data_IF_943659713821
#
_entry.id   IF_943659713821
#
_cell.length_a   1.000
_cell.length_b   1.000
_cell.length_c   1.000
_cell.angle_alpha   90.00
_cell.angle_beta   90.00
_cell.angle_gamma   90.00
#
_symmetry.space_group_name_H-M   'P 1'
#
loop_
_entity.id
_entity.type
_entity.pdbx_description
1 polymer ?
#
# COMPACT_ATOMS: atom_id res chain seq x y z
N UNK A 1 7.58 4.55 7.15
CA UNK A 1 8.16 3.53 6.85
C UNK A 1 7.65 2.91 5.67
N UNK A 2 6.76 2.64 5.07
CA UNK A 2 6.29 2.51 3.26
C UNK A 2 7.46 3.05 2.31
N UNK A 3 7.05 3.82 2.15
CA UNK A 3 8.22 4.78 1.45
C UNK A 3 9.51 3.82 2.15
N UNK A 4 10.17 4.33 2.50
CA UNK A 4 11.75 3.37 3.33
C UNK A 4 11.79 2.08 2.84
N UNK A 5 10.69 1.57 2.94
CA UNK A 5 10.79 0.15 2.36
C UNK A 5 11.32 -0.14 0.68
N UNK A 6 9.95 0.47 0.25
CA UNK A 6 9.92 0.64 -1.03
C UNK A 6 11.11 0.94 -1.71
N UNK A 7 11.79 2.33 -1.17
CA UNK A 7 12.90 2.79 -1.75
C UNK A 7 14.14 1.77 -1.56
N UNK A 8 14.33 1.28 0.04
CA UNK A 8 15.38 0.15 -0.16
C UNK A 8 15.24 -1.05 -0.71
N UNK A 9 14.11 -1.55 -1.13
CA UNK A 9 13.85 -2.56 -2.10
C UNK A 9 14.34 -2.30 -3.50
N UNK A 10 13.89 -1.04 -4.11
CA UNK A 10 14.46 -0.17 -5.16
C UNK A 10 16.12 -0.39 -5.12
N UNK A 11 16.76 -0.22 -4.36
CA UNK A 11 18.16 0.10 -4.11
C UNK A 11 18.26 -1.00 -4.56
N UNK A 12 18.07 -2.03 -3.20
CA UNK A 12 18.50 -3.55 -3.90
C UNK A 12 19.12 -4.38 -5.10
N UNK A 13 17.28 -3.92 -6.00
CA UNK A 13 17.21 -3.98 -7.07
C UNK A 13 18.43 -3.59 -8.20
N UNK A 14 18.36 -2.39 -7.89
CA UNK A 14 19.83 -1.56 -8.54
C UNK A 14 20.97 -2.21 -8.28
N UNK A 15 21.34 -2.55 -7.11
CA UNK A 15 22.18 -3.57 -7.23
C UNK A 15 22.54 -4.57 -7.74
N UNK A 16 21.10 -4.90 -7.69
CA UNK A 16 21.65 -6.20 -8.91
C UNK A 16 21.54 -5.87 -10.56
N UNK A 17 21.83 -5.22 -10.68
CA UNK A 17 21.74 -4.47 -12.11
C UNK A 17 20.44 -4.01 -12.78
N UNK A 18 19.07 -3.95 -12.28
CA UNK A 18 18.00 -3.86 -12.65
C UNK A 18 17.41 -2.59 -12.45
N UNK A 19 17.33 -1.87 -13.62
CA UNK A 19 16.39 -0.93 -13.91
C UNK A 19 15.43 -0.73 -14.77
N UNK A 20 14.24 0.27 -13.86
CA UNK A 20 13.26 -0.36 -14.47
C UNK A 20 13.20 0.89 -15.90
N UNK A 21 12.42 -0.10 -17.02
CA UNK A 21 12.66 0.96 -18.06
C UNK A 21 11.01 1.75 -18.05
N UNK A 22 10.16 2.11 -17.09
CA UNK A 22 9.60 3.21 -16.74
C UNK A 22 8.68 2.60 -15.30
N UNK A 23 7.78 3.75 -14.49
CA UNK A 23 7.37 3.45 -13.23
C UNK A 23 6.30 3.86 -12.82
N UNK A 24 5.72 2.95 -12.10
CA UNK A 24 4.22 3.84 -11.57
C UNK A 24 4.15 3.75 -10.10
N UNK A 25 3.42 4.02 -9.72
CA UNK A 25 3.31 3.88 -7.94
C UNK A 25 1.57 4.31 -7.13
N UNK A 26 1.07 3.70 -6.68
CA UNK A 26 -0.48 3.88 -6.36
C UNK A 26 -0.27 4.64 -5.03
N UNK A 27 -0.89 5.47 -5.17
CA UNK A 27 -1.24 6.52 -3.83
C UNK A 27 -0.11 6.89 -3.33
N UNK A 28 0.12 7.15 -2.54
CA UNK A 28 1.62 7.28 -1.62
C UNK A 28 3.03 6.52 -2.40
N UNK A 29 2.77 5.18 -3.19
CA UNK A 29 3.99 4.51 -3.80
C UNK A 29 3.96 5.58 -5.13
N UNK A 30 3.62 6.43 -5.32
CA UNK A 30 3.64 7.25 -6.71
C UNK A 30 5.02 8.35 -6.22
N UNK A 31 5.09 8.58 -4.76
CA UNK A 31 6.73 8.99 -4.50
C UNK A 31 7.80 8.38 -4.21
N UNK A 32 7.73 7.20 -4.65
CA UNK A 32 8.87 6.60 -4.73
C UNK A 32 9.22 6.25 -6.13
N UNK A 33 7.79 6.44 -6.57
CA UNK A 33 8.09 6.49 -8.80
C UNK A 33 8.62 7.53 -8.67
N UNK A 34 7.86 9.06 -8.18
CA UNK A 34 8.47 10.45 -8.42
C UNK A 34 10.52 10.31 -8.21
N UNK A 35 10.73 9.87 -7.21
CA UNK A 35 11.90 9.33 -7.12
C UNK A 35 12.95 8.57 -7.89
N UNK A 36 12.27 7.28 -8.07
CA UNK A 36 12.94 6.56 -9.13
C UNK A 36 13.05 6.91 -10.71
N UNK A 37 12.27 7.67 -10.90
CA UNK A 37 12.13 8.76 -12.13
C UNK A 37 12.95 9.79 -12.23
N UNK A 38 13.45 9.98 -11.38
CA UNK A 38 14.34 11.10 -11.07
C UNK A 38 13.55 13.16 -11.31
N UNK A 39 13.00 12.86 -10.82
CA UNK A 39 11.69 14.16 -10.57
C UNK A 39 12.24 14.54 -9.44
N UNK A 40 12.10 13.86 -8.12
CA UNK A 40 12.42 14.37 -7.15
C UNK A 40 13.65 13.51 -6.80
N UNK A 41 14.70 14.01 -5.33
CA UNK A 41 15.50 14.01 -4.81
C UNK A 41 15.13 12.54 -3.74
N UNK A 42 15.77 11.85 -3.20
CA UNK A 42 15.35 11.24 -2.24
C UNK A 42 15.70 11.59 -0.74
N UNK A 43 15.76 13.25 -1.31
CA UNK A 43 16.06 13.78 0.16
C UNK A 43 14.21 14.04 0.21
N UNK A 44 14.04 15.21 -0.96
CA UNK A 44 12.80 16.07 -1.43
C UNK A 44 11.25 14.83 -1.71
N UNK A 45 11.93 13.43 -2.10
CA UNK A 45 10.98 12.87 -2.29
C UNK A 45 10.24 12.27 -0.54
N UNK A 46 11.24 11.91 0.49
CA UNK A 46 11.01 11.78 1.69
C UNK A 46 10.22 12.71 2.46
N UNK A 47 10.70 13.37 2.57
CA UNK A 47 10.08 15.63 2.98
C UNK A 47 8.59 15.95 2.27
N UNK A 48 8.41 15.23 0.69
CA UNK A 48 7.33 15.60 0.67
C UNK A 48 5.91 14.34 0.78
N UNK A 49 6.69 13.26 0.87
CA UNK A 49 5.91 12.12 1.62
C UNK A 49 5.58 12.48 3.12
N UNK A 50 6.50 13.19 3.80
CA UNK A 50 6.37 13.42 5.27
C UNK A 50 4.76 14.78 5.01
N UNK A 51 5.68 15.33 4.59
CA UNK A 51 4.65 16.78 4.06
C UNK A 51 2.95 16.44 4.57
N UNK A 52 2.79 15.48 2.79
CA UNK A 52 1.65 14.86 2.20
C UNK A 52 0.88 14.34 4.26
N UNK A 53 1.67 13.38 4.93
CA UNK A 53 1.16 13.00 5.99
C UNK A 53 0.82 13.99 6.87
N UNK A 54 1.69 14.86 7.07
CA UNK A 54 1.16 16.35 7.73
C UNK A 54 -0.06 16.53 7.39
N UNK A 55 0.09 17.10 6.06
CA UNK A 55 -1.03 17.67 5.78
C UNK A 55 -2.42 16.94 5.71
N UNK A 56 -2.47 15.57 5.61
CA UNK A 56 -3.49 15.04 5.51
C UNK A 56 -4.34 14.48 7.18
N UNK A 57 -3.15 14.15 7.86
CA UNK A 57 -3.49 14.17 9.56
C UNK A 57 -4.01 15.56 10.29
N UNK A 58 -4.02 16.86 9.74
CA UNK A 58 -3.58 17.98 10.12
C UNK A 58 -5.40 18.37 9.41
N UNK A 59 -6.14 17.83 8.47
CA UNK A 59 -7.51 17.66 7.53
C UNK A 59 -8.13 18.41 9.16
N UNK A 60 -9.24 19.15 9.61
CA UNK A 60 -10.10 19.21 10.85
C UNK A 60 -11.22 19.39 9.84
N UNK A 61 -12.36 18.56 9.78
CA UNK A 61 -13.47 18.74 9.27
C UNK A 61 -14.27 17.71 9.86
N UNK A 62 -15.86 18.63 9.84
CA UNK A 62 -16.62 17.50 10.80
C UNK A 62 -17.31 15.97 10.37
N UNK A 63 -17.18 15.95 9.50
CA UNK A 63 -17.28 14.41 8.85
C UNK A 63 -15.62 14.37 7.92
N UNK A 64 -15.16 13.46 8.91
CA UNK A 64 -14.22 13.14 8.08
C UNK A 64 -13.88 11.85 7.27
N UNK A 65 -15.34 11.44 6.66
CA UNK A 65 -15.66 10.35 5.90
C UNK A 65 -15.43 8.71 6.40
N UNK A 66 -15.63 8.31 5.25
CA UNK A 66 -15.64 6.86 5.09
C UNK A 66 -14.49 6.38 3.77
N UNK A 67 -14.38 5.37 4.02
CA UNK A 67 -13.41 4.13 2.64
C UNK A 67 -14.39 3.17 2.90
N UNK A 68 -14.48 2.33 1.47
CA UNK A 68 -14.64 0.56 1.75
C UNK A 68 -13.92 0.41 0.53
N UNK A 69 -13.60 -0.99 0.62
CA UNK A 69 -13.28 -1.81 -0.74
C UNK A 69 -14.84 -2.58 -0.89
N UNK A 70 -14.85 -2.54 -2.62
CA UNK A 70 -15.78 -3.25 -3.30
C UNK A 70 -15.24 -3.97 -3.96
N UNK A 71 -15.67 -5.29 -4.22
CA UNK A 71 -15.12 -6.36 -5.20
C UNK A 71 -16.40 -6.53 -6.52
N UNK A 72 -15.84 -5.21 -7.01
CA UNK A 72 -17.05 -4.81 -8.26
C UNK A 72 -15.83 -3.97 -9.17
N UNK A 73 -16.47 -3.96 -10.71
CA UNK A 73 -15.82 -3.37 -11.75
C UNK A 73 -16.61 -1.54 -11.28
N UNK A 74 -15.43 -0.79 -11.73
CA UNK A 74 -15.90 0.73 -11.19
C UNK A 74 -17.05 1.25 -11.56
N UNK A 75 -17.46 0.69 -13.14
CA UNK A 75 -18.66 1.48 -13.89
C UNK A 75 -19.92 0.80 -13.07
N UNK A 76 -20.09 -0.09 -12.54
CA UNK A 76 -20.78 -0.62 -12.05
C UNK A 76 -20.93 -0.09 -10.40
N UNK A 77 -19.72 -0.03 -9.57
CA UNK A 77 -20.23 0.68 -8.47
C UNK A 77 -20.50 2.27 -8.75
N UNK A 78 -19.47 2.76 -9.70
CA UNK A 78 -20.55 4.68 -10.00
C UNK A 78 -21.66 4.27 -10.18
N UNK A 79 -22.59 3.81 -11.38
CA UNK A 79 -23.58 3.50 -11.70
C UNK A 79 -24.70 3.21 -9.92
N UNK A 80 -24.08 2.23 -9.63
CA UNK A 80 -25.13 1.89 -8.05
C UNK A 80 -24.59 2.92 -6.82
N UNK A 81 -23.67 4.11 -6.75
CA UNK A 81 -23.51 4.86 -5.95
C UNK A 81 -23.97 6.21 -6.16
N UNK A 82 -24.60 6.59 -8.18
CA UNK A 82 -25.08 7.79 -8.53
C UNK A 82 -26.26 8.23 -7.80
N UNK A 83 -27.45 7.41 -7.67
CA UNK A 83 -28.51 6.96 -6.45
C UNK A 83 -28.58 7.16 -5.49
N UNK A 84 -27.47 7.59 -4.59
CA UNK A 84 -27.14 7.35 -3.45
C UNK A 84 -27.27 9.34 -3.01
N UNK A 85 -27.87 9.69 -1.83
CA UNK A 85 -27.99 11.20 -1.50
C UNK A 85 -26.33 11.20 -0.68
N UNK A 86 -25.94 12.51 -0.98
CA UNK A 86 -24.32 12.79 -0.20
C UNK A 86 -23.62 12.55 -1.37
N UNK A 87 -22.54 12.77 -1.05
CA UNK A 87 -21.30 12.77 -1.51
C UNK A 87 -20.21 11.19 -1.38
N UNK A 88 -20.10 10.24 -2.46
CA UNK A 88 -19.62 9.35 -2.41
C UNK A 88 -18.97 9.36 -3.67
N UNK A 89 -17.65 8.51 -3.72
CA UNK A 89 -17.80 8.21 -5.15
C UNK A 89 -16.55 6.87 -5.20
N UNK A 90 -16.25 6.61 -6.69
CA UNK A 90 -14.94 6.04 -7.09
C UNK A 90 -13.63 6.00 -6.82
N UNK A 91 -12.88 6.21 -5.60
CA UNK A 91 -11.88 7.04 -5.03
C UNK A 91 -10.63 6.16 -5.58
N UNK A 92 -10.67 4.88 -6.26
CA UNK A 92 -9.99 4.20 -6.72
C UNK A 92 -9.91 2.82 -6.70
N UNK A 93 -9.79 2.90 -8.64
CA UNK A 93 -9.86 2.18 -9.60
C UNK A 93 -8.96 1.23 -10.07
N UNK A 94 -8.92 -0.01 -9.07
CA UNK A 94 -8.19 -0.74 -9.03
C UNK A 94 -7.94 -2.12 -9.59
N UNK A 95 -9.08 -2.51 -10.07
CA UNK A 95 -8.96 -4.00 -10.99
C UNK A 95 -10.17 -4.08 -11.41
N UNK A 96 -10.54 -5.05 -12.50
CA UNK A 96 -11.97 -5.33 -12.67
C UNK A 96 -12.78 -5.87 -12.22
N UNK A 97 -11.98 -6.30 -10.90
CA UNK A 97 -12.62 -6.56 -9.66
C UNK A 97 -12.72 -6.05 -8.31
N UNK A 98 -11.96 -4.50 -8.96
CA UNK A 98 -11.74 -3.74 -7.28
C UNK A 98 -11.60 -2.18 -7.41
N UNK A 99 -12.66 -1.76 -6.81
CA UNK A 99 -13.21 -0.50 -6.96
C UNK A 99 -13.13 -0.51 -5.12
N UNK A 100 -12.46 1.05 -4.34
CA UNK A 100 -12.54 2.12 -3.75
C UNK A 100 -13.55 2.87 -3.76
N UNK A 101 -14.49 2.44 -2.86
CA UNK A 101 -15.67 4.28 -2.85
C UNK A 101 -15.15 4.66 -1.51
N UNK A 102 -15.26 5.73 -1.75
CA UNK A 102 -14.83 6.83 -0.47
C UNK A 102 -15.67 8.29 -1.07
N UNK A 103 -16.21 8.83 0.59
CA UNK A 103 -16.84 10.27 1.14
C UNK A 103 -17.53 10.11 2.36
N UNK A 104 -18.63 10.61 2.27
CA UNK A 104 -19.40 11.41 3.78
C UNK A 104 -19.57 9.99 4.21
N UNK A 105 -19.83 10.23 5.31
CA UNK A 105 -19.54 8.74 6.30
C UNK A 105 -21.29 8.13 5.98
N UNK A 106 -22.11 8.64 6.19
CA UNK A 106 -23.31 8.67 5.80
C UNK A 106 -23.53 7.79 4.03
N UNK A 107 -23.13 8.26 3.38
CA UNK A 107 -23.19 8.33 2.24
C UNK A 107 -22.96 6.80 1.92
N UNK A 108 -21.10 7.00 2.24
CA UNK A 108 -20.80 5.40 1.91
C UNK A 108 -21.37 4.42 2.84
N UNK A 109 -21.59 4.81 4.05
CA UNK A 109 -22.62 3.49 4.79
C UNK A 109 -23.55 2.67 3.92
N UNK A 110 -24.40 3.84 2.93
CA UNK A 110 -25.93 3.56 2.28
C UNK A 110 -25.27 2.91 1.13
N UNK A 111 -24.31 3.24 0.92
CA UNK A 111 -23.16 2.93 -0.45
C UNK A 111 -22.83 1.07 -0.31
N UNK A 112 -22.46 0.84 0.65
CA UNK A 112 -22.12 -0.13 1.18
C UNK A 112 -22.96 -1.46 1.29
N UNK A 113 -24.26 -0.96 1.88
CA UNK A 113 -25.33 -1.71 1.87
C UNK A 113 -25.86 -1.89 0.43
N UNK A 114 -25.77 -1.12 -0.02
CA UNK A 114 -26.67 -1.34 -1.34
C UNK A 114 -25.92 -1.76 -2.39
N UNK A 115 -24.47 -1.72 -2.67
CA UNK A 115 -23.42 -2.54 -3.15
C UNK A 115 -23.58 -3.99 -2.28
N UNK A 116 -23.69 -4.26 -1.78
CA UNK A 116 -23.94 -5.75 -0.28
C UNK A 116 -25.02 -6.69 -0.98
N UNK A 117 -26.18 -5.93 -0.80
CA UNK A 117 -27.75 -6.09 -1.39
C UNK A 117 -27.57 -6.96 -2.75
N UNK A 118 -27.07 -5.91 -3.39
CA UNK A 118 -26.59 -6.21 -5.25
C UNK A 118 -25.85 -7.56 -5.36
N UNK A 119 -25.01 -8.12 -4.15
CA UNK A 119 -24.24 -9.03 -4.04
C UNK A 119 -22.26 -8.98 -4.16
N UNK A 120 -22.09 -7.67 -4.04
CA UNK A 120 -20.92 -7.20 -3.99
C UNK A 120 -19.90 -7.80 -2.52
N UNK A 121 -18.87 -8.14 -2.39
CA UNK A 121 -17.96 -8.01 -1.37
C UNK A 121 -18.05 -6.81 -0.78
N UNK A 122 -18.18 -6.16 0.22
CA UNK A 122 -18.26 -5.02 0.31
C UNK A 122 -17.03 -5.43 1.68
N UNK A 123 -15.56 -4.21 1.95
CA UNK A 123 -15.17 -4.54 2.97
C UNK A 123 -14.77 -2.60 3.76
N UNK A 124 -14.82 -2.82 4.53
CA UNK A 124 -14.80 -0.98 4.76
C UNK A 124 -13.18 -1.11 5.32
N UNK A 125 -12.59 0.16 5.17
CA UNK A 125 -10.91 0.24 5.30
C UNK A 125 -11.26 0.85 6.63
N UNK A 126 -10.02 0.87 7.67
CA UNK A 126 -9.66 1.24 8.36
C UNK A 126 -8.54 2.57 8.27
N UNK A 127 -9.28 4.10 7.49
CA UNK A 127 -8.48 5.27 7.48
C UNK A 127 -8.98 6.11 8.31
N UNK A 128 -8.20 7.22 8.39
CA UNK A 128 -8.61 8.49 9.01
C UNK A 128 -9.40 9.23 8.73
N UNK A 129 -9.10 9.51 7.51
CA UNK A 129 -10.21 10.01 6.32
C UNK A 129 -10.40 9.47 4.98
N UNK A 130 -11.71 10.14 4.28
CA UNK A 130 -12.05 9.83 3.30
C UNK A 130 -11.04 10.26 2.11
N UNK A 131 -9.67 9.37 2.25
CA UNK A 131 -8.81 10.15 1.15
C UNK A 131 -9.15 9.88 -0.34
N UNK A 132 -8.34 10.55 -1.05
CA UNK A 132 -8.86 10.38 -2.88
C UNK A 132 -10.18 11.09 -2.76
N UNK A 133 -10.95 11.91 -2.45
CA UNK A 133 -11.89 12.76 -2.23
C UNK A 133 -11.72 14.41 -2.17
N UNK A 134 -12.69 14.66 -2.28
CA UNK A 134 -12.68 16.77 -1.64
C UNK A 134 -12.73 16.65 -0.05
N UNK A 135 -13.50 15.65 0.47
CA UNK A 135 -12.93 16.24 2.10
C UNK A 135 -11.89 16.53 2.35
N UNK A 136 -10.67 15.80 1.40
CA UNK A 136 -8.94 16.38 1.86
C UNK A 136 -8.69 17.21 1.18
N UNK A 137 -9.29 17.98 0.31
CA UNK A 137 -9.14 18.68 -0.55
C UNK A 137 -8.61 20.18 0.02
N UNK A 138 -9.27 20.21 1.60
CA UNK A 138 -8.20 21.52 2.53
C UNK A 138 -7.18 20.93 2.23
N UNK A 139 -6.15 20.16 2.47
CA UNK A 139 -4.78 19.72 2.42
C UNK A 139 -3.72 20.37 1.04
N UNK A 140 -4.44 19.80 -0.01
CA UNK A 140 -3.93 20.39 -1.07
C UNK A 140 -2.82 21.44 -1.49
N UNK A 141 -3.95 22.63 -0.75
CA UNK A 141 -2.71 24.09 -0.90
C UNK A 141 -1.70 24.36 -0.02
N UNK A 142 -1.86 23.86 1.27
CA UNK A 142 -0.53 23.48 1.75
C UNK A 142 0.15 22.68 1.36
N UNK A 143 -0.15 21.56 0.97
CA UNK A 143 0.65 20.63 0.28
C UNK A 143 1.74 21.32 -1.31
N UNK A 144 0.68 21.85 -1.64
CA UNK A 144 1.23 22.66 -2.74
C UNK A 144 2.22 23.50 -2.82
N UNK A 145 2.29 24.61 -1.98
CA UNK A 145 3.44 25.46 -1.56
C UNK A 145 4.43 24.62 -0.75
N UNK A 146 4.41 23.93 -0.54
CA UNK A 146 5.68 22.94 -0.13
C UNK A 146 6.17 21.98 -1.31
N UNK A 147 5.64 21.51 -2.47
CA UNK A 147 6.10 21.35 -3.48
C UNK A 147 6.61 21.99 -4.02
N UNK A 148 6.17 23.40 -3.90
CA UNK A 148 6.20 24.74 -5.13
C UNK A 148 8.21 24.97 -4.39
N UNK A 149 8.52 24.87 -3.18
CA UNK A 149 9.38 24.85 -2.54
C UNK A 149 10.87 24.15 -3.02
N UNK A 150 10.38 23.02 -3.19
CA UNK A 150 11.77 21.97 -3.28
C UNK A 150 12.15 21.73 -4.64
N UNK A 151 13.00 21.50 -4.94
CA UNK A 151 13.41 21.03 -6.28
C UNK A 151 12.50 19.91 -7.34
N UNK A 152 12.27 20.23 -8.38
CA UNK A 152 11.39 18.82 -9.16
C UNK A 152 12.15 19.24 -11.11
N UNK A 153 12.31 18.16 -10.80
CA UNK A 153 13.09 17.95 -12.58
C UNK A 153 11.79 17.49 -13.48
N UNK A 154 11.90 17.49 -14.96
CA UNK A 154 11.41 16.34 -15.83
C UNK A 154 11.91 14.64 -15.49
N UNK A 155 10.87 13.46 -15.75
CA UNK A 155 11.76 12.68 -15.55
C UNK A 155 12.23 12.35 -16.15
N UNK A 156 13.82 11.22 -15.56
CA UNK A 156 14.18 10.83 -16.57
C UNK A 156 14.20 9.27 -17.75
N UNK A 157 13.13 8.50 -16.51
CA UNK A 157 12.13 7.41 -16.71
C UNK A 157 10.55 7.80 -16.78
N UNK A 158 10.09 7.14 -17.76
CA UNK A 158 8.52 7.50 -17.72
C UNK A 158 7.83 6.91 -16.55
N UNK A 159 7.03 7.96 -16.47
CA UNK A 159 5.92 7.74 -14.72
C UNK A 159 4.58 7.75 -15.39
N UNK A 160 4.10 6.73 -14.89
CA UNK A 160 2.10 7.45 -14.93
C UNK A 160 1.83 7.91 -13.70
N UNK A 161 0.75 9.16 -14.19
CA UNK A 161 0.35 9.83 -12.41
C UNK A 161 -0.87 8.75 -12.24
N UNK A 162 -1.40 9.41 -11.02
CA UNK A 162 -2.70 8.64 -10.07
C UNK A 162 -3.72 9.56 -10.76
N UNK A 163 -3.85 10.54 -11.14
CA UNK A 163 -4.47 11.72 -11.35
C UNK A 163 -5.34 11.10 -12.25
N UNK A 164 -5.29 10.69 -13.77
CA UNK A 164 -5.59 10.76 -15.19
C UNK A 164 -5.01 9.61 -16.06
N UNK A 165 -3.93 8.50 -15.03
CA UNK A 165 -3.41 7.65 -15.34
C UNK A 165 -2.24 7.47 -16.72
N UNK A 166 -2.38 8.95 -17.02
CA UNK A 166 -1.32 9.55 -18.31
C UNK A 166 0.83 9.64 -18.16
N UNK A 167 1.11 9.29 -18.80
CA UNK A 167 2.56 9.75 -18.57
C UNK A 167 2.47 11.51 -17.60
N UNK A 168 3.44 11.25 -16.79
CA UNK A 168 4.07 12.79 -16.33
C UNK A 168 5.02 13.51 -17.71
N UNK A 169 5.09 14.61 -18.49
CA UNK A 169 5.49 14.91 -19.12
C UNK A 169 7.40 14.66 -19.17
N UNK A 170 7.71 14.45 -20.30
CA UNK A 170 8.67 14.20 -20.59
C UNK A 170 9.53 15.58 -21.12
N UNK A 171 8.98 16.26 -21.42
CA UNK A 171 9.66 17.64 -22.02
C UNK A 171 8.44 18.48 -21.63
N UNK A 172 8.91 19.91 -21.55
CA UNK A 172 7.95 20.62 -20.90
C UNK A 172 8.82 22.25 -20.89
N UNK A 173 8.62 23.53 -21.09
CA UNK A 173 9.25 24.45 -21.32
C UNK A 173 9.28 25.05 -19.78
N UNK A 174 8.34 24.48 -18.40
CA UNK A 174 8.51 24.78 -17.30
C UNK A 174 7.90 23.41 -16.44
N UNK A 175 9.15 22.35 -16.16
CA UNK A 175 8.97 21.72 -15.63
C UNK A 175 8.41 21.19 -14.17
N UNK A 176 8.66 22.18 -13.44
CA UNK A 176 7.62 22.20 -12.22
C UNK A 176 6.22 22.53 -12.10
N UNK A 177 6.20 23.44 -13.36
CA UNK A 177 4.96 23.79 -13.07
C UNK A 177 3.53 22.60 -13.99
N UNK A 178 4.45 21.94 -14.95
CA UNK A 178 4.00 20.56 -15.67
C UNK A 178 3.94 19.37 -14.46
N UNK A 179 4.28 19.26 -13.93
CA UNK A 179 4.46 18.28 -13.34
C UNK A 179 3.40 18.43 -11.61
N UNK A 180 3.78 19.73 -11.53
CA UNK A 180 2.31 19.77 -10.34
C UNK A 180 1.17 20.10 -10.94
N UNK A 181 1.00 20.29 -12.08
CA UNK A 181 -0.70 19.79 -12.31
C UNK A 181 -1.20 18.91 -12.22
N UNK A 182 -0.32 17.65 -12.16
CA UNK A 182 -0.57 16.68 -11.78
C UNK A 182 -0.33 15.95 -10.36
N UNK A 183 0.39 15.98 -9.98
CA UNK A 183 1.24 16.00 -8.18
C UNK A 183 0.18 16.68 -7.05
N UNK A 184 -0.04 17.77 -7.45
CA UNK A 184 -0.82 18.74 -6.53
C UNK A 184 -2.16 18.07 -5.94
N UNK A 185 -3.25 17.63 -7.13
CA UNK A 185 -4.38 17.71 -6.63
C UNK A 185 -4.35 15.85 -6.12
N UNK A 186 -3.21 15.00 -6.32
CA UNK A 186 -3.15 13.80 -6.19
C UNK A 186 -3.89 13.09 -4.96
N UNK A 187 -3.29 13.92 -4.11
CA UNK A 187 -4.01 13.47 -2.37
C UNK A 187 -5.63 13.75 -2.63
N UNK A 188 -6.81 14.29 -3.15
CA UNK A 188 -7.87 14.89 -3.42
C UNK A 188 -8.30 14.26 -4.61
N UNK A 189 -7.71 13.33 -5.57
CA UNK A 189 -8.16 12.79 -6.94
C UNK A 189 -8.29 11.29 -6.72
N UNK A 190 -9.22 10.59 -7.15
CA UNK A 190 -9.38 9.33 -7.63
C UNK A 190 -8.01 8.61 -7.95
N UNK A 191 -7.86 7.58 -7.54
CA UNK A 191 -6.68 6.88 -8.04
C UNK A 191 -7.15 5.75 -8.90
N UNK A 192 -6.26 6.12 -10.70
CA UNK A 192 -6.84 5.72 -12.12
C UNK A 192 -5.88 4.53 -12.18
N UNK A 193 -5.66 3.64 -11.22
CA UNK A 193 -4.67 2.71 -11.20
C UNK A 193 -5.31 1.44 -12.43
N UNK A 194 -6.19 1.22 -13.17
CA UNK A 194 -6.47 0.71 -13.91
C UNK A 194 -5.93 1.29 -15.43
N UNK A 195 -5.85 2.68 -15.22
CA UNK A 195 -5.43 3.55 -16.71
C UNK A 195 -3.82 4.01 -16.46
N UNK A 196 -3.28 3.94 -15.28
CA UNK A 196 -1.75 3.90 -15.26
C UNK A 196 -1.48 2.26 -16.03
N UNK A 197 -2.00 0.98 -15.56
CA UNK A 197 -0.91 -0.47 -16.14
C UNK A 197 -1.12 0.04 -17.30
N UNK A 198 -2.51 0.12 -17.89
CA UNK A 198 -3.04 0.10 -19.75
C UNK A 198 -2.47 1.32 -20.27
N UNK A 199 -1.56 1.98 -19.95
CA UNK A 199 -0.93 2.98 -20.06
C UNK A 199 0.58 2.22 -20.55
N UNK A 200 1.37 2.18 -19.61
CA UNK A 200 2.06 1.69 -19.83
C UNK A 200 2.25 -0.11 -20.65
N UNK A 201 1.58 -0.98 -20.35
CA UNK A 201 1.18 -1.73 -21.42
C UNK A 201 0.89 -1.46 -23.16
N UNK A 202 0.32 -0.51 -22.97
CA UNK A 202 0.50 0.07 -24.46
C UNK A 202 2.02 0.77 -24.93
N UNK A 203 2.37 1.64 -24.34
CA UNK A 203 3.96 1.90 -23.93
C UNK A 203 4.93 0.61 -24.03
N UNK A 204 4.62 -0.72 -24.12
CA UNK A 204 5.65 -1.71 -23.99
C UNK A 204 6.02 -2.59 -23.07
N UNK A 205 5.02 -2.02 -21.71
CA UNK A 205 5.72 -3.07 -20.42
C UNK A 205 5.05 -4.75 -20.95
N UNK A 206 5.44 -5.31 -19.94
CA UNK A 206 5.12 -6.67 -20.43
C UNK A 206 5.93 -7.67 -18.83
N UNK A 207 6.50 -6.82 -18.21
CA UNK A 207 6.74 -7.57 -17.06
C UNK A 207 6.45 -6.73 -16.10
N UNK A 208 6.26 -6.87 -15.06
CA UNK A 208 6.18 -5.69 -13.76
C UNK A 208 6.29 -5.95 -12.15
N UNK A 209 7.13 -5.74 -11.73
CA UNK A 209 7.55 -5.99 -10.75
C UNK A 209 6.75 -4.85 -9.21
N UNK A 210 5.99 -5.61 -8.57
CA UNK A 210 5.66 -4.68 -7.25
C UNK A 210 7.05 -4.44 -6.30
N UNK A 211 6.97 -3.52 -6.09
CA UNK A 211 8.28 -3.21 -4.93
C UNK A 211 7.62 -2.13 -4.36
N UNK A 212 7.72 -2.90 -2.95
CA UNK A 212 7.00 -2.62 -1.77
C UNK A 212 7.05 -3.68 -0.94
N UNK A 213 6.33 -3.60 0.39
CA UNK A 213 5.72 -4.32 1.11
C UNK A 213 4.70 -5.11 0.60
N UNK A 214 4.47 -6.50 0.82
CA UNK A 214 2.82 -7.45 0.48
C UNK A 214 2.77 -7.20 -1.14
N UNK A 215 1.65 -7.91 -1.73
CA UNK A 215 1.66 -7.98 -2.91
C UNK A 215 -0.02 -7.54 -4.16
N UNK A 216 0.45 -6.69 -2.95
CA UNK A 216 -1.14 -6.20 -3.68
C UNK A 216 -1.54 -5.89 -5.19
N UNK A 217 -0.40 -4.96 -5.48
CA UNK A 217 -0.69 -4.28 -6.77
C UNK A 217 -0.34 -5.36 -7.99
N UNK A 218 0.94 -6.49 -7.58
CA UNK A 218 1.38 -7.97 -8.49
C UNK A 218 -0.34 -8.75 -9.18
N UNK A 219 -1.38 -8.78 -7.66
CA UNK A 219 -3.13 -9.40 -8.37
C UNK A 219 -3.30 -8.37 -9.08
N UNK A 220 -3.59 -6.94 -9.09
CA UNK A 220 -4.05 -6.11 -9.51
C UNK A 220 -3.91 -6.06 -11.29
N UNK A 221 -2.05 -6.31 -11.27
CA UNK A 221 -1.85 -6.11 -12.34
C UNK A 221 -2.15 -7.52 -13.44
N UNK A 222 -1.71 -8.38 -12.62
CA UNK A 222 -2.75 -9.79 -13.32
C UNK A 222 -4.26 -10.26 -13.48
N UNK A 223 -4.95 -9.33 -13.21
CA UNK A 223 -6.63 -8.73 -13.11
C UNK A 223 -6.65 -8.10 -14.29
N UNK A 224 -6.01 -7.06 -14.25
CA UNK A 224 -6.02 -5.75 -15.13
C UNK A 224 -5.80 -6.64 -16.83
N UNK A 225 -4.07 -7.26 -16.72
CA UNK A 225 -4.15 -7.71 -17.79
C UNK A 225 -3.86 -9.36 -18.59
N UNK A 226 -4.19 -10.03 -17.49
CA UNK A 226 -4.51 -11.54 -17.44
C UNK A 226 -3.22 -11.95 -17.87
N UNK A 227 -2.88 -12.53 -19.27
CA UNK A 227 -1.85 -13.66 -19.37
C UNK A 227 -1.15 -12.85 -20.60
N UNK A 228 -1.68 -11.70 -20.78
CA UNK A 228 -0.68 -10.57 -21.26
C UNK A 228 0.25 -10.06 -21.14
N UNK A 229 0.69 -9.81 -19.73
CA UNK A 229 1.50 -9.52 -18.55
C UNK A 229 1.68 -10.42 -17.61
N UNK A 230 3.18 -10.41 -17.09
CA UNK A 230 3.84 -11.17 -16.15
C UNK A 230 4.06 -10.20 -15.26
N UNK A 231 3.25 -10.58 -13.75
CA UNK A 231 3.61 -9.49 -12.56
C UNK A 231 4.44 -10.39 -11.41
N UNK A 232 5.09 -9.90 -10.76
CA UNK A 232 5.75 -10.72 -9.38
C UNK A 232 5.97 -9.58 -8.72
N UNK A 233 5.70 -10.18 -6.79
CA UNK A 233 6.39 -9.00 -5.90
C UNK A 233 7.93 -9.16 -5.27
N UNK A 234 8.22 -8.35 -5.09
CA UNK A 234 9.34 -8.77 -4.22
C UNK A 234 9.37 -8.69 -2.93
N UNK A 235 8.20 -8.23 -2.15
CA UNK A 235 7.98 -8.69 -0.60
C UNK A 235 6.81 -9.55 -0.33
N UNK A 236 6.93 -10.71 0.44
CA UNK A 236 5.83 -11.37 0.65
C UNK A 236 5.47 -11.81 2.28
N UNK A 237 4.34 -11.37 3.14
CA UNK A 237 4.33 -11.77 4.23
C UNK A 237 4.43 -12.80 4.71
N UNK A 238 4.18 -13.87 4.12
CA UNK A 238 3.80 -15.50 4.39
C UNK A 238 5.20 -15.99 3.60
N UNK A 239 5.90 -15.67 2.65
CA UNK A 239 6.80 -16.21 2.18
C UNK A 239 8.44 -15.53 3.04
N UNK A 240 8.21 -14.80 2.90
CA UNK A 240 9.26 -13.81 3.78
C UNK A 240 9.53 -13.03 2.65
N UNK A 241 10.69 -11.45 3.22
CA UNK A 241 11.18 -11.14 2.40
C UNK A 241 12.37 -11.19 1.31
N UNK A 242 13.47 -11.81 1.65
CA UNK A 242 14.72 -13.11 1.05
C UNK A 242 14.01 -13.31 0.10
N UNK A 243 13.21 -14.24 0.66
CA UNK A 243 12.85 -16.04 -0.51
C UNK A 243 11.67 -14.56 -1.45
N UNK A 244 11.10 -14.03 -0.66
CA UNK A 244 10.53 -13.51 -2.41
C UNK A 244 10.98 -12.17 -3.27
N UNK A 245 12.29 -11.88 -2.37
CA UNK A 245 13.16 -10.98 -3.32
C UNK A 245 14.14 -11.76 -4.28
N UNK A 246 14.72 -13.38 -3.89
CA UNK A 246 15.27 -14.44 -4.66
C UNK A 246 14.18 -14.33 -5.45
N UNK A 247 12.86 -14.76 -5.65
CA UNK A 247 11.79 -14.82 -6.32
C UNK A 247 11.89 -13.93 -7.01
N UNK A 248 11.98 -13.09 -7.14
CA UNK A 248 11.95 -11.55 -8.17
C UNK A 248 13.10 -11.41 -8.84
N UNK A 249 14.05 -11.91 -8.38
CA UNK A 249 15.19 -11.91 -9.63
C UNK A 249 15.48 -13.14 -10.38
N UNK A 250 14.53 -14.35 -10.03
CA UNK A 250 13.95 -15.47 -10.83
C UNK A 250 13.53 -14.87 -11.72
N UNK A 251 12.40 -14.55 -11.32
CA UNK A 251 11.49 -13.98 -12.56
C UNK A 251 12.09 -13.13 -13.44
N UNK A 252 12.84 -11.93 -13.32
CA UNK A 252 13.26 -11.48 -14.39
C UNK A 252 14.83 -12.15 -14.91
N UNK A 253 15.44 -12.82 -14.42
CA UNK A 253 15.96 -13.67 -15.20
C UNK A 253 15.51 -14.34 -16.32
N UNK A 254 14.59 -15.46 -16.22
CA UNK A 254 13.99 -16.12 -16.79
C UNK A 254 13.17 -15.51 -17.93
N UNK A 255 12.99 -14.10 -17.73
CA UNK A 255 11.99 -13.27 -18.65
C UNK A 255 13.81 -12.39 -19.55
N UNK A 256 14.62 -13.09 -19.36
CA UNK A 256 16.05 -12.08 -19.94
C UNK A 256 16.65 -10.65 -19.72
N UNK A 257 16.14 -10.65 -17.90
CA UNK A 257 17.03 -9.79 -17.32
C UNK A 257 17.68 -10.34 -16.81
N UNK A 258 19.04 -10.51 -16.91
CA UNK A 258 19.97 -11.24 -16.37
C UNK A 258 20.55 -10.55 -15.14
N UNK A 259 20.03 -10.59 -13.47
CA UNK A 259 20.74 -10.44 -12.56
C UNK A 259 22.39 -10.26 -12.15
N UNK A 260 22.55 -8.90 -11.65
CA UNK A 260 24.73 -9.01 -11.45
C UNK A 260 24.73 -10.04 -9.76
N UNK A 261 24.85 -11.23 -10.16
CA UNK A 261 25.09 -11.90 -9.27
C UNK A 261 26.65 -12.15 -8.30
N UNK A 262 27.43 -11.40 -9.00
CA UNK A 262 29.10 -11.16 -8.46
C UNK A 262 29.45 -10.97 -7.32
N UNK A 263 28.67 -10.38 -6.57
CA UNK A 263 29.21 -9.80 -5.19
C UNK A 263 28.27 -10.78 -3.95
N UNK A 264 27.72 -11.89 -3.96
CA UNK A 264 26.73 -12.27 -3.01
C UNK A 264 27.53 -12.44 -1.98
N UNK A 265 27.76 -11.71 -0.64
CA UNK A 265 28.64 -11.80 0.20
C UNK A 265 29.79 -10.78 0.28
N UNK A 266 30.08 -10.09 -0.60
CA UNK A 266 31.67 -9.70 -0.37
C UNK A 266 31.26 -8.13 0.07
N UNK A 267 30.23 -6.89 -0.78
CA UNK A 267 30.13 -6.10 -0.53
C UNK A 267 29.06 -4.89 -0.22
N UNK A 268 27.94 -5.45 -0.18
CA UNK A 268 26.55 -5.48 -0.19
C UNK A 268 26.53 -3.85 1.40
N UNK A 269 27.29 -4.20 2.30
CA UNK A 269 27.15 -3.38 3.25
C UNK A 269 28.63 -2.42 3.43
N UNK A 270 29.43 -2.27 2.37
CA UNK A 270 30.44 -1.83 2.12
C UNK A 270 31.19 -0.57 1.48
N UNK A 271 30.09 -0.48 0.45
CA UNK A 271 30.64 0.01 -0.24
C UNK A 271 29.36 1.68 -0.97
N UNK A 272 28.48 2.42 -0.60
CA UNK A 272 27.93 3.85 -0.53
C UNK A 272 27.16 3.72 0.11
N UNK A 273 26.15 3.45 1.08
CA UNK A 273 25.38 3.79 2.20
C UNK A 273 26.10 4.52 2.95
N UNK A 274 27.10 5.38 2.92
CA UNK A 274 27.38 6.13 3.64
C UNK A 274 26.56 7.76 4.25
N UNK A 275 25.23 7.28 4.04
CA UNK A 275 24.40 8.00 4.71
C UNK A 275 24.59 7.79 6.80
N UNK A 276 24.99 8.39 7.29
CA UNK A 276 25.46 8.45 8.78
C UNK A 276 24.11 9.25 8.69
N UNK A 277 23.67 8.43 10.39
CA UNK A 277 22.36 9.25 10.79
C UNK A 277 22.85 10.63 11.18
N UNK A 278 24.46 11.05 11.27
CA UNK A 278 24.51 12.67 11.19
C UNK A 278 24.39 13.16 10.29
N UNK A 279 24.07 12.87 8.51
CA UNK A 279 24.47 13.14 7.62
C UNK A 279 23.14 13.89 7.13
N UNK A 280 21.66 13.79 7.98
CA UNK A 280 20.51 14.05 7.84
C UNK A 280 20.20 15.08 8.83
N UNK A 281 20.19 15.96 8.39
CA UNK A 281 19.54 17.49 8.85
C UNK A 281 18.22 17.32 9.04
N UNK A 282 17.38 16.72 10.56
CA UNK A 282 16.14 16.47 10.95
C UNK A 282 15.86 18.02 11.37
N UNK A 283 16.35 18.93 10.52
CA UNK A 283 15.84 20.26 11.32
C UNK A 283 15.94 20.18 12.86
N UNK A 284 14.99 21.66 13.31
CA UNK A 284 15.18 22.18 15.21
C UNK A 284 14.00 20.93 15.81
N UNK A 285 13.35 19.63 15.44
CA UNK A 285 12.36 18.63 15.67
C UNK A 285 12.91 17.46 16.36
N UNK A 286 14.07 17.47 16.49
CA UNK A 286 14.82 16.35 16.75
C UNK A 286 14.93 15.75 18.08
N UNK A 287 14.29 16.41 19.20
CA UNK A 287 14.23 16.62 20.30
C UNK A 287 13.12 15.49 20.88
N UNK A 288 12.12 15.25 20.56
CA UNK A 288 10.82 14.89 20.37
C UNK A 288 11.26 13.63 19.89
N UNK A 289 11.76 13.48 18.73
CA UNK A 289 12.18 11.70 18.59
C UNK A 289 12.85 11.46 19.89
N UNK A 290 13.97 11.99 20.23
CA UNK A 290 14.75 11.73 21.41
C UNK A 290 14.19 11.56 22.72
N UNK A 291 12.83 11.70 23.08
CA UNK A 291 12.22 11.66 23.83
C UNK A 291 11.43 10.63 23.82
N UNK A 292 11.28 9.77 22.55
CA UNK A 292 10.21 8.93 22.17
C UNK A 292 10.99 7.69 22.40
N UNK A 293 12.27 7.52 21.88
CA UNK A 293 13.18 6.92 22.53
C UNK A 293 13.80 6.25 23.72
N UNK A 294 13.51 7.55 24.34
CA UNK A 294 13.82 7.12 25.99
C UNK A 294 12.77 6.73 27.06
N UNK A 295 11.88 6.57 26.33
CA UNK A 295 10.16 6.34 26.86
C UNK A 295 10.39 4.77 26.33
N UNK A 296 10.95 3.65 25.45
CA UNK A 296 10.85 2.27 25.02
C UNK A 296 11.46 1.66 26.28
N UNK A 297 11.05 0.96 27.27
CA UNK A 297 11.18 -0.10 27.93
C UNK A 297 11.93 -0.86 27.05
N UNK A 298 13.26 -1.62 27.94
CA UNK A 298 13.92 -2.49 26.89
C UNK A 298 12.88 -3.89 27.08
N UNK A 299 13.10 -4.72 25.91
CA UNK A 299 12.17 -5.83 25.99
C UNK A 299 13.01 -7.28 26.38
N UNK A 300 12.07 -7.77 27.19
CA UNK A 300 13.29 -8.97 27.35
C UNK A 300 13.59 -9.76 27.02
N UNK A 301 15.23 -10.27 26.67
CA UNK A 301 15.36 -11.51 25.64
C UNK A 301 15.08 -12.39 26.54
N UNK A 302 14.08 -13.51 25.22
CA UNK A 302 13.77 -14.94 25.75
C UNK A 302 14.78 -15.80 25.31
N UNK A 303 14.92 -16.44 26.33
CA UNK A 303 15.86 -17.88 26.15
C UNK A 303 15.32 -18.84 24.16
N UNK A 304 16.72 -18.98 23.90
CA UNK A 304 16.26 -19.75 22.32
C UNK A 304 15.94 -21.26 22.60
N UNK A 305 15.09 -21.65 22.39
CA UNK A 305 14.84 -22.73 22.67
C UNK A 305 15.20 -23.35 21.08
N UNK A 306 15.29 -24.31 20.91
CA UNK A 306 15.28 -25.19 19.43
C UNK A 306 14.31 -25.90 19.68
N UNK A 307 13.15 -25.56 18.76
CA UNK A 307 12.20 -27.07 18.29
C UNK A 307 11.82 -26.86 16.77
N UNK A 308 12.31 -27.26 16.17
CA UNK A 308 11.55 -27.63 14.78
C UNK A 308 9.93 -28.71 15.46
N UNK A 309 8.97 -27.95 14.86
CA UNK A 309 7.32 -28.77 14.86
C UNK A 309 6.76 -28.33 13.84
N UNK A 310 7.18 -28.89 12.86
CA UNK A 310 5.66 -28.25 11.88
C UNK A 310 4.36 -28.50 12.12
N UNK A 311 3.28 -27.86 12.42
CA UNK A 311 2.15 -27.75 12.93
C UNK A 311 1.44 -28.25 11.22
N UNK A 312 0.93 -29.82 11.54
CA UNK A 312 0.09 -30.02 10.32
C UNK A 312 -1.35 -29.97 10.77
N UNK A 313 -1.74 -29.36 10.68
CA UNK A 313 -3.21 -28.92 10.68
C UNK A 313 -4.39 -29.76 10.56
N UNK A 314 -4.82 -31.17 11.30
CA UNK A 314 -5.58 -31.90 11.23
C UNK A 314 -7.18 -30.97 10.99
N UNK A 315 -8.04 -31.93 9.84
CA UNK A 315 -9.37 -31.47 10.23
C UNK A 315 -10.00 -32.06 11.25
N UNK A 316 -11.46 -31.55 12.10
CA UNK A 316 -11.82 -32.01 12.53
C UNK A 316 -12.99 -30.69 13.23
N UNK A 317 -13.94 -31.18 13.37
CA UNK A 317 -15.07 -31.53 12.84
C UNK A 317 -16.36 -30.20 13.06
N UNK A 318 -17.48 -30.01 12.48
CA UNK A 318 -18.09 -28.88 12.32
C UNK A 318 -18.72 -28.26 13.75
N UNK A 319 -18.36 -27.52 14.31
CA UNK A 319 -18.67 -26.63 15.38
C UNK A 319 -19.53 -25.93 15.10
N UNK A 320 -20.82 -26.14 15.47
CA UNK A 320 -21.87 -25.13 15.55
C UNK A 320 -22.17 -23.85 16.61
N UNK A 321 -20.57 -23.45 16.44
CA UNK A 321 -20.56 -22.65 17.91
C UNK A 321 -19.76 -21.33 16.60
N UNK A 322 -20.02 -20.98 15.59
CA UNK A 322 -19.62 -20.48 14.45
C UNK A 322 -19.90 -18.92 14.32
N UNK A 323 -20.36 -18.39 15.58
CA UNK A 323 -20.95 -16.72 15.88
C UNK A 323 -19.58 -16.65 16.69
N UNK A 324 -18.73 -17.24 17.92
CA UNK A 324 -17.79 -16.69 18.98
C UNK A 324 -16.85 -15.99 18.27
N UNK A 325 -15.91 -16.96 17.26
CA UNK A 325 -14.69 -16.67 16.78
C UNK A 325 -14.82 -15.64 15.86
N UNK A 326 -15.75 -15.80 15.10
CA UNK A 326 -16.93 -14.63 14.25
C UNK A 326 -16.67 -12.99 14.48
N UNK A 327 -17.28 -13.34 15.76
CA UNK A 327 -17.86 -11.92 16.46
C UNK A 327 -16.57 -11.73 17.23
N UNK A 328 -15.58 -12.13 17.79
CA UNK A 328 -14.29 -11.76 18.71
C UNK A 328 -13.30 -10.91 17.53
N UNK A 329 -13.19 -12.16 16.54
CA UNK A 329 -12.43 -11.44 15.07
C UNK A 329 -12.68 -9.80 14.59
N UNK A 330 -14.53 -10.06 14.67
CA UNK A 330 -15.04 -8.65 13.90
C UNK A 330 -14.64 -7.37 15.20
N UNK A 331 -14.76 -8.14 16.40
CA UNK A 331 -14.52 -6.80 17.46
C UNK A 331 -13.07 -6.33 17.27
N UNK A 332 -12.26 -7.47 16.94
CA UNK A 332 -10.88 -6.98 16.75
C UNK A 332 -9.75 -6.23 15.65
N UNK A 333 -10.69 -6.14 14.65
CA UNK A 333 -10.66 -6.02 13.73
C UNK A 333 -11.63 -4.91 12.46
N UNK A 334 -12.58 -4.46 13.18
CA UNK A 334 -14.24 -4.31 12.89
C UNK A 334 -14.70 -4.31 11.44
N UNK A 335 -14.24 -5.78 10.85
CA UNK A 335 -14.59 -6.88 9.40
C UNK A 335 -16.37 -7.18 10.40
N UNK A 336 -17.14 -6.91 9.67
CA UNK A 336 -17.89 -7.55 9.62
C UNK A 336 -18.53 -9.30 9.88
N UNK A 337 -19.17 -9.73 10.96
CA UNK A 337 -19.17 -11.16 11.15
C UNK A 337 -19.33 -12.07 9.95
N UNK A 338 -20.02 -11.52 9.19
CA UNK A 338 -20.63 -12.33 8.03
C UNK A 338 -19.31 -12.48 7.38
N UNK A 339 -18.05 -11.59 7.07
CA UNK A 339 -17.39 -11.94 6.02
C UNK A 339 -16.31 -13.10 6.88
N UNK A 340 -16.13 -12.88 8.23
CA UNK A 340 -15.31 -13.92 8.65
C UNK A 340 -16.34 -15.53 9.20
N UNK A 341 -16.90 -15.60 9.03
CA UNK A 341 -17.56 -17.14 8.81
C UNK A 341 -17.45 -17.57 7.91
N UNK A 342 -16.68 -18.57 7.60
CA UNK A 342 -16.02 -19.78 6.68
C UNK A 342 -14.86 -19.90 6.78
N UNK A 343 -14.41 -20.60 5.75
CA UNK A 343 -13.06 -20.71 5.60
C UNK A 343 -12.00 -19.57 5.19
N UNK A 344 -11.97 -18.37 5.98
CA UNK A 344 -10.86 -17.28 5.67
C UNK A 344 -9.92 -17.15 6.02
N UNK A 345 -8.83 -16.82 4.92
CA UNK A 345 -7.57 -16.40 5.68
C UNK A 345 -7.17 -15.38 5.99
N UNK A 346 -6.94 -15.33 7.73
CA UNK A 346 -6.51 -14.36 8.50
C UNK A 346 -6.02 -13.24 7.60
N UNK A 347 -4.38 -13.80 7.73
CA UNK A 347 -3.81 -13.35 6.76
C UNK A 347 -3.88 -11.86 5.86
N UNK A 348 -4.77 -12.68 4.89
CA UNK A 348 -5.37 -11.84 3.22
C UNK A 348 -6.00 -10.89 4.31
N UNK A 349 -6.62 -10.90 5.54
CA UNK A 349 -7.39 -9.70 5.76
C UNK A 349 -6.31 -8.58 6.75
N UNK A 350 -5.09 -9.00 6.74
CA UNK A 350 -4.46 -7.99 7.30
C UNK A 350 -4.08 -8.50 8.90
N UNK A 351 -4.30 -9.55 9.37
CA UNK A 351 -4.48 -9.48 10.79
C UNK A 351 -2.92 -10.18 10.96
N UNK A 352 -1.76 -9.43 11.82
CA UNK A 352 -0.95 -9.87 12.00
C UNK A 352 -0.87 -10.69 13.62
N UNK A 353 0.43 -10.80 14.02
CA UNK A 353 0.80 -12.07 15.02
C UNK A 353 -0.18 -11.51 16.39
N UNK A 354 0.32 -10.09 16.62
CA UNK A 354 -0.02 -9.19 17.65
C UNK A 354 -2.06 -9.50 17.67
N UNK A 355 -2.58 -9.33 16.45
CA UNK A 355 -3.75 -9.20 16.68
C UNK A 355 -4.23 -10.64 16.89
N UNK A 356 -3.83 -11.92 16.41
CA UNK A 356 -4.30 -13.73 16.52
C UNK A 356 -3.80 -14.01 18.44
N UNK A 357 -2.88 -13.40 18.62
CA UNK A 357 -2.85 -13.27 19.92
C UNK A 357 -3.70 -12.80 21.20
N UNK A 358 -3.92 -11.90 20.73
CA UNK A 358 -5.46 -10.76 21.49
C UNK A 358 -6.76 -11.75 21.22
N UNK A 359 -6.95 -12.29 19.87
CA UNK A 359 -8.09 -13.03 19.56
C UNK A 359 -7.74 -14.47 20.42
N UNK A 360 -6.84 -14.91 20.56
CA UNK A 360 -6.56 -16.07 21.17
C UNK A 360 -6.76 -16.15 22.87
N UNK A 361 -6.35 -14.93 23.20
CA UNK A 361 -6.89 -14.27 24.32
C UNK A 361 -7.93 -14.09 25.10
N UNK A 362 -8.65 -13.78 23.70
CA UNK A 362 -10.02 -13.73 24.13
C UNK A 362 -10.97 -14.54 24.43
N UNK A 363 -10.52 -16.03 23.22
CA UNK A 363 -11.55 -17.10 22.89
C UNK A 363 -10.85 -17.99 24.21
N UNK A 364 -9.95 -17.91 24.77
CA UNK A 364 -9.52 -18.97 26.04
C UNK A 364 -10.15 -17.61 27.74
N UNK A 365 -10.25 -16.66 27.79
CA UNK A 365 -11.09 -16.23 28.52
C UNK A 365 -12.48 -17.16 28.54
N UNK A 366 -13.18 -16.86 27.61
CA UNK A 366 -14.35 -16.96 26.98
C UNK A 366 -14.25 -18.79 27.10
N UNK A 367 -13.70 -19.60 27.53
CA UNK A 367 -13.93 -20.93 27.61
C UNK A 367 -14.01 -21.91 26.46
N UNK A 368 -14.00 -20.94 25.23
CA UNK A 368 -14.17 -21.47 23.89
C UNK A 368 -12.63 -22.45 23.43
N UNK A 369 -11.74 -21.48 23.92
CA UNK A 369 -10.20 -22.60 23.37
C UNK A 369 -9.72 -23.49 24.94
N UNK A 370 -9.68 -24.56 24.95
CA UNK A 370 -8.75 -25.33 26.11
C UNK A 370 -7.33 -25.44 24.98
N UNK A 371 -6.49 -24.87 25.29
CA UNK A 371 -5.31 -25.18 24.58
C UNK A 371 -4.52 -25.90 25.55
N UNK A 372 -4.62 -27.12 25.06
CA UNK A 372 -3.41 -28.22 25.44
C UNK A 372 -1.89 -27.86 25.10
N UNK A 373 -1.43 -27.53 26.93
CA UNK A 373 0.02 -27.50 26.69
C UNK A 373 1.19 -27.92 25.56
#
# INVERSE_FOLDING_TARGET
AMLTADLAIEAALNAHGHQPDMVAGHSLGEYAALMVSGILSFQDAMRAAAARGTEMGSVDVPDPGLMAAVGAPADRVIEAISQIEGYVIAANRNSPNSTVIAGETEAVRLAMKVLSDAGATVIPLQTSHAFHTDIVAPANGPLKRFLESIDISLPDIPITANVDGSFYPLEAEDAKSSILEKLAPQMSSPVNWIDQIETMYAAGARLFLEVGPKRALSSTVSDILGINAKSSPTNHPKVGGIATFLGALAFLSINGKQPILDEWGGNILSSEFKCRPSDIDMGPESNELEALRTRSRPLPTAPRENSNDRFVATPDPMLKSGNVVARILAEETGYPASVLEGRVDLTELGFDDSMLSRVVEKLTKQGEFSGSK
#
